data_IF_608240481473
#
_entry.id   IF_608240481473
#
_cell.length_a   1.000
_cell.length_b   1.000
_cell.length_c   1.000
_cell.angle_alpha   90.00
_cell.angle_beta   90.00
_cell.angle_gamma   90.00
#
_symmetry.space_group_name_H-M   'P 1'
#
loop_
_entity.id
_entity.type
_entity.pdbx_description
1 polymer ?
#
# COMPACT_ATOMS: atom_id res chain seq x y z
N UNK A 1 73.50 32.03 -13.44
CA UNK A 1 72.01 31.69 -13.21
C UNK A 1 71.42 32.98 -13.49
N UNK A 2 70.40 33.02 -14.63
CA UNK A 2 69.40 34.01 -14.83
C UNK A 2 68.30 33.14 -14.46
N UNK A 3 67.01 33.78 -14.03
CA UNK A 3 66.28 33.78 -13.68
C UNK A 3 65.11 34.20 -15.32
N UNK A 4 64.48 32.84 -15.61
CA UNK A 4 63.35 32.64 -16.62
C UNK A 4 62.50 33.24 -16.43
N UNK A 5 62.18 34.38 -16.48
CA UNK A 5 60.64 35.21 -16.64
C UNK A 5 59.42 34.34 -17.79
N UNK A 6 58.95 33.75 -17.02
CA UNK A 6 57.72 33.09 -18.44
C UNK A 6 56.92 34.80 -18.53
N UNK A 7 56.37 34.58 -19.53
CA UNK A 7 55.32 36.07 -20.03
C UNK A 7 54.15 35.23 -19.12
N UNK A 8 53.62 35.92 -18.24
CA UNK A 8 52.25 35.39 -17.64
C UNK A 8 51.13 35.50 -18.68
N UNK A 9 50.00 34.48 -19.46
CA UNK A 9 49.37 34.31 -20.40
C UNK A 9 48.39 35.30 -20.46
N UNK A 10 48.08 36.02 -21.56
CA UNK A 10 47.29 37.29 -21.58
C UNK A 10 45.61 36.95 -20.95
N UNK A 11 45.46 37.34 -19.98
CA UNK A 11 44.45 38.02 -19.52
C UNK A 11 43.09 38.47 -20.37
N UNK A 12 42.11 38.12 -21.31
CA UNK A 12 41.37 38.33 -21.65
C UNK A 12 40.84 39.51 -20.97
N UNK A 13 40.44 41.06 -21.03
CA UNK A 13 39.54 41.50 -20.10
C UNK A 13 38.15 41.09 -20.69
N UNK A 14 37.23 40.40 -20.55
CA UNK A 14 35.48 40.52 -20.79
C UNK A 14 35.10 41.69 -20.43
N UNK A 15 34.43 42.10 -21.69
CA UNK A 15 33.31 43.30 -21.74
C UNK A 15 32.65 43.20 -20.83
N UNK A 16 31.28 43.95 -20.27
CA UNK A 16 30.11 43.92 -19.69
C UNK A 16 29.02 43.18 -20.51
N UNK A 17 29.35 43.32 -21.37
CA UNK A 17 27.78 42.37 -22.73
C UNK A 17 28.75 40.97 -22.08
N UNK A 18 29.38 40.51 -22.56
CA UNK A 18 29.65 39.17 -22.67
C UNK A 18 29.70 38.84 -21.21
N UNK A 19 29.96 39.19 -19.83
CA UNK A 19 29.48 39.35 -18.56
C UNK A 19 28.05 38.94 -18.24
N UNK A 20 27.38 40.10 -19.10
CA UNK A 20 25.71 39.85 -18.93
C UNK A 20 25.10 38.33 -19.52
N UNK A 21 25.56 37.94 -20.58
CA UNK A 21 25.58 36.65 -21.55
C UNK A 21 25.94 35.60 -20.50
N UNK A 22 27.39 35.67 -19.92
CA UNK A 22 27.46 34.33 -18.95
C UNK A 22 26.49 34.19 -17.59
N UNK A 23 26.45 35.59 -17.42
CA UNK A 23 25.33 35.14 -16.33
C UNK A 23 23.86 34.46 -16.10
N UNK A 24 22.87 35.25 -17.57
CA UNK A 24 22.10 34.62 -18.45
C UNK A 24 22.25 33.26 -18.43
N UNK A 25 23.18 32.99 -18.92
CA UNK A 25 23.43 31.19 -19.41
C UNK A 25 23.23 30.49 -18.39
N UNK A 26 24.32 31.15 -17.30
CA UNK A 26 24.39 30.31 -15.75
C UNK A 26 22.89 30.01 -14.98
N UNK A 27 22.51 30.98 -14.87
CA UNK A 27 20.71 31.17 -14.60
C UNK A 27 19.87 30.16 -15.23
N UNK A 28 19.73 30.17 -16.34
CA UNK A 28 19.00 29.29 -17.57
C UNK A 28 19.84 27.92 -17.02
N UNK A 29 20.94 27.53 -17.10
CA UNK A 29 21.49 26.29 -16.44
C UNK A 29 21.17 25.95 -15.33
N UNK A 30 21.22 26.65 -14.16
CA UNK A 30 20.60 26.41 -12.92
C UNK A 30 19.20 25.97 -12.52
N UNK A 31 18.02 26.53 -14.05
CA UNK A 31 16.92 26.65 -14.02
C UNK A 31 16.55 24.84 -14.71
N UNK A 32 17.64 24.50 -15.56
CA UNK A 32 17.45 23.11 -16.05
C UNK A 32 17.66 22.53 -15.19
N UNK A 33 18.89 22.68 -14.43
CA UNK A 33 19.29 21.60 -13.61
C UNK A 33 18.11 21.35 -12.02
N UNK A 34 17.54 22.03 -11.86
CA UNK A 34 16.64 22.54 -11.09
C UNK A 34 15.00 21.58 -11.43
N UNK A 35 14.79 21.59 -12.58
CA UNK A 35 14.02 20.53 -13.45
C UNK A 35 14.59 19.04 -13.22
N UNK A 36 15.49 19.16 -13.82
CA UNK A 36 16.21 17.53 -13.62
C UNK A 36 16.03 16.89 -12.52
N UNK A 37 16.87 18.01 -11.48
CA UNK A 37 16.73 17.61 -9.92
C UNK A 37 15.41 17.07 -9.18
N UNK A 38 14.69 17.76 -9.93
CA UNK A 38 13.13 17.36 -9.44
C UNK A 38 12.33 15.99 -10.24
N UNK A 39 12.31 15.96 -11.57
CA UNK A 39 12.36 14.88 -12.52
C UNK A 39 12.96 13.76 -11.64
N UNK A 40 14.03 13.54 -11.61
CA UNK A 40 14.87 12.51 -10.66
C UNK A 40 14.59 12.44 -9.38
N UNK A 41 14.10 12.95 -8.72
CA UNK A 41 13.43 12.66 -7.45
C UNK A 41 12.10 12.18 -7.52
N UNK A 42 10.98 12.61 -8.03
CA UNK A 42 9.97 11.97 -8.78
C UNK A 42 9.79 10.19 -8.85
N UNK A 43 10.86 10.34 -9.95
CA UNK A 43 11.43 8.87 -10.21
C UNK A 43 11.66 7.95 -9.16
N UNK A 44 12.75 8.29 -8.33
CA UNK A 44 13.04 8.07 -7.12
C UNK A 44 12.16 7.36 -6.52
N UNK A 45 10.97 8.87 -6.36
CA UNK A 45 10.07 8.10 -5.36
C UNK A 45 8.96 7.27 -6.03
N UNK A 46 8.71 7.31 -7.47
CA UNK A 46 7.79 6.44 -7.91
C UNK A 46 8.67 5.07 -7.59
N UNK A 47 10.09 4.79 -8.06
CA UNK A 47 10.48 3.78 -7.41
C UNK A 47 10.29 2.62 -6.32
N UNK A 48 10.77 4.26 -5.51
CA UNK A 48 9.98 3.26 -3.79
C UNK A 48 8.84 2.84 -3.54
N UNK A 49 7.75 3.56 -4.61
CA UNK A 49 6.33 3.18 -4.10
C UNK A 49 6.41 1.80 -4.71
N UNK A 50 6.58 1.95 -5.65
CA UNK A 50 7.19 0.07 -6.96
C UNK A 50 7.94 -1.20 -5.74
N UNK A 51 8.84 -0.54 -5.19
CA UNK A 51 9.70 -1.96 -4.50
C UNK A 51 8.59 -1.87 -2.92
N UNK A 52 7.72 -0.77 -2.72
CA UNK A 52 6.89 -1.15 -1.34
C UNK A 52 5.90 -2.09 -1.75
N UNK A 53 5.53 -1.60 -3.07
CA UNK A 53 4.12 -2.97 -3.17
C UNK A 53 4.62 -4.30 -3.76
N UNK A 54 5.95 -4.31 -4.49
CA UNK A 54 6.48 -5.65 -4.77
C UNK A 54 6.76 -6.64 -3.06
N UNK A 55 7.12 -5.83 -2.37
CA UNK A 55 7.27 -6.28 -1.01
C UNK A 55 6.32 -6.73 -0.41
N UNK A 56 4.90 -6.23 -0.35
CA UNK A 56 3.50 -6.65 -0.53
C UNK A 56 3.12 -7.42 -0.72
N UNK A 57 3.39 -7.88 -1.99
CA UNK A 57 3.06 -9.14 -2.93
C UNK A 57 3.78 -9.88 -2.74
N UNK A 58 5.17 -9.95 -2.48
CA UNK A 58 5.72 -11.29 -2.24
C UNK A 58 5.72 -11.51 -0.61
N UNK A 59 5.44 -10.72 0.26
CA UNK A 59 4.96 -11.54 1.71
C UNK A 59 3.37 -12.36 1.51
N UNK A 60 2.53 -11.63 0.74
CA UNK A 60 1.24 -12.64 -0.03
C UNK A 60 2.09 -13.59 -0.79
N UNK A 61 2.80 -14.19 -1.27
CA UNK A 61 3.52 -15.02 -1.69
C UNK A 61 4.27 -16.28 -1.02
N UNK A 62 4.39 -15.87 0.10
CA UNK A 62 5.20 -16.42 1.28
C UNK A 62 3.98 -17.23 2.03
N UNK A 63 2.84 -16.73 2.44
CA UNK A 63 1.58 -17.51 3.27
C UNK A 63 1.92 -18.83 2.63
N UNK A 64 1.23 -19.47 3.37
CA UNK A 64 1.04 -21.12 3.61
C UNK A 64 -0.57 -21.07 2.47
N UNK A 65 -0.30 -22.04 1.53
CA UNK A 65 -1.41 -22.22 0.87
C UNK A 65 -2.50 -22.34 1.22
N UNK A 66 -3.22 -22.67 2.56
CA UNK A 66 -4.52 -23.48 3.21
C UNK A 66 -5.33 -21.72 3.46
N UNK A 67 -3.90 -21.06 4.03
CA UNK A 67 -4.55 -19.44 4.42
C UNK A 67 -4.55 -19.13 3.19
N UNK A 68 -4.18 -18.80 2.23
CA UNK A 68 -3.87 -17.77 0.85
C UNK A 68 -5.48 -18.80 0.33
N UNK A 69 -5.42 -19.65 0.41
CA UNK A 69 -7.23 -20.51 -0.61
C UNK A 69 -8.48 -20.06 0.32
N UNK A 70 -8.30 -19.91 1.74
CA UNK A 70 -9.06 -20.04 2.79
C UNK A 70 -9.43 -18.69 2.74
N UNK A 71 -8.38 -17.52 3.05
CA UNK A 71 -8.64 -16.31 2.64
C UNK A 71 -9.67 -15.48 1.48
N UNK A 72 -9.02 -16.08 0.02
CA UNK A 72 -9.65 -16.29 -0.77
C UNK A 72 -11.25 -16.29 -1.29
N UNK A 73 -11.60 -17.61 -0.50
CA UNK A 73 -12.75 -17.83 0.09
C UNK A 73 -13.75 -17.12 1.04
N UNK A 74 -13.01 -16.34 2.06
CA UNK A 74 -13.71 -16.01 2.91
C UNK A 74 -14.01 -14.53 2.52
N UNK A 75 -13.08 -13.93 1.00
CA UNK A 75 -13.14 -12.42 0.22
C UNK A 75 -14.51 -12.86 -0.51
N UNK A 76 -14.66 -14.07 -1.12
CA UNK A 76 -15.82 -14.50 -2.09
C UNK A 76 -17.39 -14.62 -2.01
N UNK A 77 -17.65 -15.11 -0.31
CA UNK A 77 -18.34 -14.95 0.53
C UNK A 77 -18.68 -13.04 0.91
N UNK A 78 -17.51 -12.58 1.47
CA UNK A 78 -17.96 -11.58 1.71
C UNK A 78 -18.37 -10.17 0.63
N UNK A 79 -17.87 -10.66 -0.77
CA UNK A 79 -18.39 -9.61 -1.66
C UNK A 79 -19.88 -10.07 -1.93
N UNK A 80 -20.33 -11.65 -2.36
CA UNK A 80 -21.77 -11.64 -2.26
C UNK A 80 -22.65 -11.29 -1.41
N UNK A 81 -22.05 -10.39 -0.36
CA UNK A 81 -22.93 -9.87 0.81
C UNK A 81 -22.71 -8.22 0.44
N UNK A 82 -22.03 -8.22 -0.57
CA UNK A 82 -21.69 -6.52 -0.84
C UNK A 82 -22.81 -5.66 -0.73
N UNK A 83 -24.00 -5.73 -1.48
CA UNK A 83 -25.15 -5.61 -2.02
C UNK A 83 -25.87 -4.94 -0.33
N UNK A 84 -25.42 -5.62 0.53
CA UNK A 84 -26.18 -4.99 1.92
C UNK A 84 -25.15 -4.23 2.69
N UNK A 85 -24.15 -3.64 2.21
CA UNK A 85 -23.85 -2.19 3.03
C UNK A 85 -22.19 -2.81 3.58
N UNK A 86 -21.78 -3.62 3.54
CA UNK A 86 -20.69 -3.88 4.61
C UNK A 86 -21.15 -3.94 5.78
N UNK A 87 -19.67 -4.43 6.90
CA UNK A 87 -19.83 -4.44 8.31
C UNK A 87 -19.11 -3.48 8.97
N UNK A 88 -19.50 -2.28 8.35
CA UNK A 88 -19.23 -0.83 9.02
C UNK A 88 -20.16 -0.79 10.32
N UNK A 89 -20.04 0.46 11.81
CA UNK A 89 -20.35 0.56 12.75
C UNK A 89 -21.97 0.93 12.24
N UNK A 90 -21.99 1.71 11.29
CA UNK A 90 -23.26 2.04 11.08
C UNK A 90 -24.16 0.95 10.21
N UNK A 91 -23.61 -0.01 10.11
CA UNK A 91 -24.44 -1.32 9.38
C UNK A 91 -24.67 -2.10 10.04
N UNK A 92 -23.83 -2.79 10.97
CA UNK A 92 -23.93 -4.23 11.76
C UNK A 92 -23.28 -3.36 13.10
N UNK A 93 -24.55 -3.90 13.97
CA UNK A 93 -24.04 -3.73 15.20
C UNK A 93 -23.02 -5.21 15.97
N UNK A 94 -22.49 -4.69 17.43
CA UNK A 94 -21.30 -6.09 17.79
C UNK A 94 -22.59 -7.21 18.42
N UNK A 95 -23.28 -7.00 18.63
CA UNK A 95 -24.08 -8.27 19.35
C UNK A 95 -25.06 -8.35 17.98
N UNK A 96 -25.41 -8.06 16.96
CA UNK A 96 -25.59 -7.67 15.52
C UNK A 96 -24.36 -9.08 15.01
N UNK A 97 -23.42 -8.93 15.17
CA UNK A 97 -22.09 -9.61 14.18
C UNK A 97 -21.89 -10.77 15.29
N UNK A 98 -22.09 -10.73 16.09
CA UNK A 98 -22.27 -12.22 17.52
C UNK A 98 -22.90 -12.75 17.24
N UNK A 99 -24.60 -12.26 16.93
CA UNK A 99 -25.90 -13.38 17.16
C UNK A 99 -25.74 -13.79 15.97
N UNK A 100 -25.15 -13.52 14.41
CA UNK A 100 -24.96 -13.83 13.44
C UNK A 100 -23.54 -15.15 13.11
N UNK A 101 -22.77 -14.71 14.18
CA UNK A 101 -21.92 -16.22 14.11
C UNK A 101 -22.09 -16.98 14.75
N UNK A 102 -22.88 -17.06 16.04
CA UNK A 102 -23.43 -18.06 16.63
C UNK A 102 -24.38 -18.47 15.98
N UNK A 103 -25.04 -18.16 14.92
CA UNK A 103 -25.99 -19.08 14.87
C UNK A 103 -25.08 -19.87 13.55
N UNK A 104 -24.19 -19.55 12.89
CA UNK A 104 -23.05 -20.11 11.87
C UNK A 104 -22.50 -21.25 12.79
N UNK A 105 -22.26 -20.75 14.03
CA UNK A 105 -21.51 -22.43 14.41
C UNK A 105 -22.50 -22.67 14.80
N UNK A 106 -24.13 -22.56 15.57
CA UNK A 106 -25.13 -23.82 15.37
C UNK A 106 -24.99 -24.50 14.00
N UNK A 107 -25.25 -23.84 13.01
CA UNK A 107 -25.51 -24.45 11.69
C UNK A 107 -24.42 -25.59 11.78
N UNK A 108 -22.90 -25.39 11.70
CA UNK A 108 -21.68 -26.15 11.34
C UNK A 108 -22.35 -27.61 12.63
N UNK A 109 -22.16 -27.25 13.77
CA UNK A 109 -22.94 -28.32 14.51
C UNK A 109 -23.82 -29.42 14.10
N UNK A 110 -24.83 -28.95 12.84
CA UNK A 110 -26.00 -29.18 12.67
C UNK A 110 -25.79 -30.26 11.21
N UNK A 111 -24.60 -29.96 10.75
CA UNK A 111 -24.19 -30.07 9.34
C UNK A 111 -23.82 -31.43 9.31
N UNK A 112 -22.97 -31.91 10.63
CA UNK A 112 -22.18 -33.46 10.77
C UNK A 112 -22.91 -34.62 11.31
N UNK A 113 -24.53 -34.19 10.77
CA UNK A 113 -25.55 -35.29 10.98
C UNK A 113 -26.47 -35.38 10.30
N UNK A 114 -26.62 -34.73 9.17
CA UNK A 114 -27.46 -34.10 8.45
C UNK A 114 -27.49 -34.81 6.37
N UNK A 115 -25.98 -35.27 6.48
CA UNK A 115 -25.83 -35.49 4.94
C UNK A 115 -25.57 -34.43 4.23
N UNK A 116 -25.26 -33.19 4.30
CA UNK A 116 -24.58 -32.00 3.75
C UNK A 116 -23.03 -32.33 3.05
N UNK A 117 -22.83 -31.74 2.25
CA UNK A 117 -21.88 -31.58 0.98
C UNK A 117 -20.47 -30.80 1.90
N UNK A 118 -19.53 -31.44 1.44
CA UNK A 118 -18.03 -31.17 2.03
C UNK A 118 -18.05 -29.24 1.86
N UNK A 119 -18.46 -28.49 0.51
CA UNK A 119 -18.92 -27.80 0.12
C UNK A 119 -19.53 -26.54 1.35
N UNK A 120 -20.68 -27.23 1.76
CA UNK A 120 -21.71 -26.32 2.67
C UNK A 120 -20.79 -26.21 4.22
N UNK A 121 -19.99 -27.29 4.48
CA UNK A 121 -19.40 -27.56 5.48
C UNK A 121 -18.16 -26.38 5.46
N UNK A 122 -17.31 -26.24 4.32
CA UNK A 122 -16.24 -24.96 3.79
C UNK A 122 -16.96 -23.76 3.81
N UNK A 123 -17.89 -23.60 3.15
CA UNK A 123 -18.93 -22.82 3.15
C UNK A 123 -19.41 -22.09 4.70
N UNK A 124 -19.69 -22.74 5.58
CA UNK A 124 -20.21 -22.63 7.02
C UNK A 124 -18.97 -21.96 7.73
N UNK A 125 -18.02 -22.44 7.36
CA UNK A 125 -16.53 -22.64 7.97
C UNK A 125 -16.17 -20.62 7.88
N UNK A 126 -16.12 -20.57 6.57
CA UNK A 126 -15.96 -19.33 5.70
C UNK A 126 -16.82 -18.60 6.24
N UNK A 127 -17.97 -18.62 6.12
CA UNK A 127 -18.99 -17.28 7.16
C UNK A 127 -18.61 -17.03 8.62
N UNK A 128 -18.20 -18.60 9.37
CA UNK A 128 -17.51 -18.24 10.85
C UNK A 128 -16.63 -17.03 11.17
N UNK A 129 -15.53 -17.59 10.16
CA UNK A 129 -14.04 -16.74 9.97
C UNK A 129 -14.13 -15.35 9.89
N UNK A 130 -15.39 -14.92 8.50
CA UNK A 130 -15.68 -14.06 8.42
C UNK A 130 -16.45 -12.94 9.78
N UNK A 131 -17.09 -13.40 10.52
CA UNK A 131 -17.90 -12.82 11.67
C UNK A 131 -16.98 -12.53 12.79
N UNK A 132 -16.00 -13.53 12.93
CA UNK A 132 -15.19 -13.41 13.76
C UNK A 132 -14.01 -12.67 13.40
N UNK A 133 -13.66 -12.28 12.25
CA UNK A 133 -13.05 -10.89 11.16
C UNK A 133 -13.69 -10.11 11.46
N UNK A 134 -14.73 -9.54 11.28
CA UNK A 134 -15.45 -8.12 11.67
C UNK A 134 -15.42 -8.02 12.76
N UNK A 135 -15.66 -8.92 14.01
CA UNK A 135 -15.93 -8.08 15.20
C UNK A 135 -14.18 -8.17 16.00
N UNK A 136 -13.25 -8.74 15.59
CA UNK A 136 -11.87 -8.35 15.64
C UNK A 136 -11.44 -6.74 14.96
N UNK A 137 -11.63 -6.98 13.47
CA UNK A 137 -11.37 -5.63 13.05
C UNK A 137 -12.51 -4.46 14.12
N UNK A 138 -13.77 -4.78 14.30
CA UNK A 138 -13.98 -3.36 15.11
C UNK A 138 -13.44 -3.78 16.56
N UNK A 139 -13.00 -4.54 17.52
CA UNK A 139 -11.89 -4.11 18.59
C UNK A 139 -10.93 -3.64 18.45
N UNK A 140 -10.11 -3.98 16.63
CA UNK A 140 -9.09 -3.33 16.87
C UNK A 140 -9.20 -1.56 16.90
N UNK A 141 -10.40 -1.07 16.15
CA UNK A 141 -10.52 0.39 15.73
C UNK A 141 -11.14 0.73 17.29
N UNK A 142 -11.79 0.31 17.92
CA UNK A 142 -12.14 0.67 19.10
C UNK A 142 -11.13 1.15 20.16
N UNK A 143 -9.72 0.23 19.70
CA UNK A 143 -8.44 0.22 20.66
C UNK A 143 -7.84 1.53 20.24
N UNK A 144 -7.80 1.76 18.94
CA UNK A 144 -7.45 2.71 18.16
C UNK A 144 -8.00 4.14 18.79
N UNK A 145 -9.21 4.64 18.82
CA UNK A 145 -9.91 5.11 18.99
C UNK A 145 -9.63 5.83 20.58
N UNK A 146 -8.97 5.03 21.28
CA UNK A 146 -8.64 4.99 22.83
C UNK A 146 -7.36 5.60 23.16
N UNK A 147 -6.40 5.59 22.04
CA UNK A 147 -4.93 6.07 22.57
C UNK A 147 -4.82 7.63 21.60
#
# INVERSE_FOLDING_TARGET
>A
MEPVNEPFGNTANLDSQQIEDIWHKADCSRGDEAHLRNDIFDVINSHNELLEELNRIQSIQQEREPVRWFAGLMESRLLENDYKGGWGPENCSMDFLSEQMDRKCRRYVGLNGSGDTPEGFINTLADIANYAMMLADRMRRVGEERT
#
